data_IF_742719769357
#
_entry.id   IF_742719769357
#
_cell.length_a   1.000
_cell.length_b   1.000
_cell.length_c   1.000
_cell.angle_alpha   90.00
_cell.angle_beta   90.00
_cell.angle_gamma   90.00
#
_symmetry.space_group_name_H-M   'P 1'
#
loop_
_entity.id
_entity.type
_entity.pdbx_description
1 polymer ?
#
# COMPACT_ATOMS: atom_id res chain seq x y z
N UNK A 1 -8.62 -47.99 53.94
CA UNK A 1 -9.64 -48.55 53.37
C UNK A 1 -9.62 -48.98 52.01
N UNK A 2 -8.85 -49.40 51.42
CA UNK A 2 -8.46 -51.07 51.00
C UNK A 2 -9.49 -51.06 50.02
N UNK A 3 -8.95 -51.61 49.18
CA UNK A 3 -9.35 -53.13 47.85
C UNK A 3 -9.90 -52.41 46.78
N UNK A 4 -9.78 -52.61 45.63
CA UNK A 4 -8.77 -53.24 44.48
C UNK A 4 -9.12 -53.85 43.33
N UNK A 5 -8.05 -53.74 42.30
CA UNK A 5 -8.51 -53.98 41.19
C UNK A 5 -8.76 -55.72 41.34
N UNK A 6 -9.46 -56.14 40.00
CA UNK A 6 -8.68 -56.70 38.66
C UNK A 6 -8.60 -56.32 37.43
N UNK A 7 -7.75 -56.88 36.89
CA UNK A 7 -7.44 -56.91 35.18
C UNK A 7 -8.15 -57.96 34.70
N UNK A 8 -8.38 -58.16 33.54
CA UNK A 8 -7.87 -59.45 32.66
C UNK A 8 -7.54 -59.10 31.22
N UNK A 9 -6.80 -59.29 30.36
CA UNK A 9 -6.38 -59.99 29.06
C UNK A 9 -6.90 -61.09 28.97
N UNK A 10 -6.51 -61.66 27.81
CA UNK A 10 -6.40 -61.11 26.52
C UNK A 10 -6.83 -62.08 25.08
N UNK A 11 -6.57 -61.59 23.62
CA UNK A 11 -6.17 -62.94 23.03
C UNK A 11 -6.23 -62.30 21.47
N UNK A 12 -4.95 -62.00 20.69
CA UNK A 12 -4.41 -62.48 19.73
C UNK A 12 -5.38 -63.11 18.79
N UNK A 13 -4.96 -62.56 17.09
CA UNK A 13 -5.72 -62.75 15.87
C UNK A 13 -5.50 -61.52 14.90
N UNK A 14 -3.78 -62.68 14.56
CA UNK A 14 -2.97 -62.43 13.61
C UNK A 14 -3.51 -62.25 11.70
N UNK A 15 -3.05 -61.79 10.79
CA UNK A 15 -2.79 -61.68 9.96
C UNK A 15 -3.79 -60.99 8.62
N UNK A 16 -3.65 -60.12 8.06
CA UNK A 16 -3.16 -60.04 6.43
C UNK A 16 -2.77 -58.60 5.81
N UNK A 17 -1.23 -58.70 5.11
CA UNK A 17 -1.02 -57.86 4.40
C UNK A 17 -1.67 -57.92 3.10
N UNK A 18 -2.37 -56.67 2.65
CA UNK A 18 -2.69 -55.78 1.33
C UNK A 18 -2.08 -54.73 1.22
N UNK A 19 -1.25 -54.21 0.46
CA UNK A 19 -1.00 -53.14 -0.01
C UNK A 19 -2.20 -52.66 -0.86
N UNK A 20 -2.54 -51.01 -0.49
CA UNK A 20 -3.41 -50.67 -1.32
C UNK A 20 -2.98 -49.10 -1.36
N UNK A 21 -2.85 -49.27 -2.85
CA UNK A 21 -1.83 -47.86 -3.41
C UNK A 21 -3.20 -46.64 -3.50
N UNK A 22 -2.83 -45.81 -2.71
CA UNK A 22 -3.66 -44.40 -2.22
C UNK A 22 -3.47 -43.75 -4.01
N UNK A 23 -4.27 -44.42 -5.03
CA UNK A 23 -4.38 -43.01 -5.56
C UNK A 23 -4.99 -41.62 -5.38
N UNK A 24 -4.60 -40.73 -5.53
CA UNK A 24 -5.06 -39.31 -5.37
C UNK A 24 -5.64 -38.59 -6.68
N UNK A 25 -6.96 -39.06 -6.34
CA UNK A 25 -7.97 -38.68 -7.65
C UNK A 25 -8.15 -37.14 -7.15
N UNK A 26 -7.21 -36.11 -8.26
CA UNK A 26 -7.35 -34.84 -8.40
C UNK A 26 -8.81 -34.88 -8.89
N UNK A 27 -10.30 -34.38 -7.80
CA UNK A 27 -11.43 -33.84 -8.56
C UNK A 27 -10.59 -32.49 -8.54
N UNK A 28 -10.88 -32.50 -10.34
CA UNK A 28 -10.97 -31.09 -10.81
C UNK A 28 -12.24 -30.85 -10.97
N UNK A 29 -12.96 -30.10 -10.65
CA UNK A 29 -14.08 -29.56 -10.59
C UNK A 29 -14.02 -28.78 -11.05
N UNK A 30 -14.70 -28.97 -12.67
CA UNK A 30 -14.94 -28.59 -14.13
C UNK A 30 -17.05 -27.80 -14.05
N UNK A 31 -16.32 -27.06 -13.68
CA UNK A 31 -17.52 -25.78 -13.80
C UNK A 31 -17.83 -25.52 -15.40
N UNK A 32 -18.28 -26.42 -15.56
CA UNK A 32 -19.55 -26.02 -17.55
C UNK A 32 -20.61 -25.38 -17.11
N UNK A 33 -20.04 -23.94 -17.82
CA UNK A 33 -21.16 -22.68 -18.09
C UNK A 33 -21.82 -23.15 -19.41
N UNK A 34 -22.54 -22.67 -19.76
CA UNK A 34 -23.54 -23.10 -20.72
C UNK A 34 -23.06 -22.42 -22.58
N UNK A 35 -22.18 -22.24 -22.36
CA UNK A 35 -21.42 -21.30 -23.50
C UNK A 35 -19.74 -22.03 -23.69
N UNK A 36 -19.50 -23.13 -23.23
CA UNK A 36 -18.51 -23.67 -23.95
C UNK A 36 -17.07 -23.40 -23.70
N UNK A 37 -17.12 -22.25 -23.13
CA UNK A 37 -15.45 -21.87 -22.75
C UNK A 37 -15.23 -21.97 -21.59
N UNK A 38 -13.97 -22.33 -21.30
CA UNK A 38 -13.28 -23.29 -20.23
C UNK A 38 -12.25 -21.87 -20.19
N UNK A 39 -12.23 -21.23 -19.28
CA UNK A 39 -11.64 -20.20 -18.92
C UNK A 39 -10.81 -20.65 -18.15
N UNK A 40 -9.11 -21.61 -18.38
CA UNK A 40 -8.28 -21.61 -17.64
C UNK A 40 -7.84 -20.16 -17.00
N UNK A 41 -8.05 -20.13 -15.78
CA UNK A 41 -6.95 -19.83 -14.68
C UNK A 41 -5.64 -19.55 -15.05
N UNK A 42 -5.00 -18.62 -15.43
CA UNK A 42 -3.20 -18.43 -15.94
C UNK A 42 -2.83 -18.57 -14.74
N UNK A 43 -1.94 -19.53 -14.15
CA UNK A 43 -1.16 -19.52 -13.33
C UNK A 43 0.13 -18.29 -12.63
N UNK A 44 0.19 -17.19 -13.63
CA UNK A 44 1.02 -16.07 -13.76
C UNK A 44 -0.12 -15.09 -13.05
N UNK A 45 -1.46 -14.82 -12.36
CA UNK A 45 -2.07 -14.37 -11.90
C UNK A 45 -1.89 -14.62 -10.42
N UNK A 46 -1.41 -16.12 -9.95
CA UNK A 46 -1.45 -16.07 -8.55
C UNK A 46 0.39 -16.10 -8.40
N UNK A 47 1.00 -16.10 -8.91
CA UNK A 47 2.62 -15.16 -8.44
C UNK A 47 3.20 -13.80 -8.64
N UNK A 48 1.80 -13.20 -8.87
CA UNK A 48 1.64 -11.76 -8.51
C UNK A 48 1.62 -10.91 -7.53
N UNK A 49 0.53 -12.14 -6.69
CA UNK A 49 0.31 -11.76 -5.64
C UNK A 49 0.85 -11.55 -4.60
N UNK A 50 1.98 -12.30 -4.04
CA UNK A 50 3.07 -13.03 -3.67
C UNK A 50 4.01 -11.42 -3.69
N UNK A 51 4.36 -11.00 -4.78
CA UNK A 51 5.41 -10.05 -4.95
C UNK A 51 4.60 -8.57 -4.39
N UNK A 52 3.69 -8.47 -4.10
CA UNK A 52 3.14 -7.15 -4.64
C UNK A 52 1.71 -7.07 -2.80
N UNK A 53 1.90 -6.27 -2.29
CA UNK A 53 1.16 -5.53 -0.95
C UNK A 53 0.60 -4.62 -1.28
N UNK A 54 -1.25 -4.45 -1.68
CA UNK A 54 -2.04 -3.51 -2.12
C UNK A 54 -2.52 -2.44 -0.56
N UNK A 55 -1.54 -1.17 -0.31
CA UNK A 55 -1.72 -0.37 0.42
C UNK A 55 -2.99 0.05 1.03
N UNK A 56 -3.62 0.98 -0.92
CA UNK A 56 -4.93 1.26 -0.24
C UNK A 56 -5.26 1.04 -2.36
N UNK A 57 -6.67 1.44 -2.53
CA UNK A 57 -7.30 1.33 -3.71
C UNK A 57 -8.53 2.65 -3.83
N UNK A 58 -8.56 3.14 -2.69
CA UNK A 58 -9.64 3.70 -2.65
C UNK A 58 -11.32 3.38 -3.04
N UNK A 59 -11.48 2.57 -2.72
CA UNK A 59 -12.57 1.97 -2.93
C UNK A 59 -13.53 1.51 -2.20
N UNK A 60 -12.83 2.13 -0.58
CA UNK A 60 -13.65 2.38 0.56
C UNK A 60 -13.80 3.45 0.80
N UNK A 61 -15.02 4.65 0.62
CA UNK A 61 -15.47 5.85 1.39
C UNK A 61 -16.03 5.51 2.42
N UNK A 62 -15.95 6.38 3.45
CA UNK A 62 -16.80 7.34 4.46
C UNK A 62 -18.32 7.61 3.84
N UNK A 63 -18.96 7.93 5.11
CA UNK A 63 -20.31 8.78 4.41
C UNK A 63 -20.04 9.91 4.18
N UNK A 64 -19.15 10.34 4.19
CA UNK A 64 -18.40 11.79 3.27
C UNK A 64 -17.83 11.81 2.31
N UNK A 65 -17.19 10.66 1.66
CA UNK A 65 -16.48 10.58 0.95
C UNK A 65 -14.91 10.28 0.71
N UNK A 66 -14.82 10.71 2.14
CA UNK A 66 -13.30 10.26 2.22
C UNK A 66 -13.02 8.88 2.52
N UNK A 67 -11.66 8.82 2.41
CA UNK A 67 -11.08 7.60 2.54
C UNK A 67 -11.34 7.01 4.16
N UNK A 68 -12.11 5.65 4.61
CA UNK A 68 -12.70 5.47 5.40
C UNK A 68 -11.10 4.57 6.13
N UNK A 69 -11.40 5.00 7.50
CA UNK A 69 -9.54 4.72 8.51
C UNK A 69 -8.75 5.68 7.75
N UNK A 70 -8.53 6.72 7.17
CA UNK A 70 -8.01 7.65 6.94
C UNK A 70 -8.04 8.84 8.28
N UNK A 71 -6.94 9.58 8.45
CA UNK A 71 -7.01 10.58 9.38
C UNK A 71 -6.41 12.00 8.57
N UNK A 72 -6.35 13.15 9.28
CA UNK A 72 -6.01 14.34 8.60
C UNK A 72 -5.17 14.94 9.84
N UNK A 73 -4.00 15.62 9.05
CA UNK A 73 -3.13 16.35 10.01
C UNK A 73 -3.74 16.93 11.46
N UNK A 74 -4.53 18.22 11.07
CA UNK A 74 -4.75 18.93 11.70
C UNK A 74 -6.05 19.08 11.62
N UNK A 75 -7.41 18.85 11.02
CA UNK A 75 -8.45 19.04 11.31
C UNK A 75 -9.21 17.91 10.27
N UNK A 76 -9.85 17.08 10.45
CA UNK A 76 -11.34 15.41 9.27
C UNK A 76 -12.05 16.64 8.97
N UNK A 77 -12.80 17.95 9.69
CA UNK A 77 -13.52 18.60 8.66
C UNK A 77 -13.07 19.05 7.75
N UNK A 78 -11.86 19.70 7.60
CA UNK A 78 -11.40 20.57 6.97
C UNK A 78 -10.93 19.28 5.29
N UNK A 79 -10.04 18.36 6.02
CA UNK A 79 -9.58 17.24 5.08
C UNK A 79 -10.91 17.15 4.39
N UNK A 80 -12.48 16.59 4.95
CA UNK A 80 -13.46 15.99 3.81
C UNK A 80 -14.02 17.10 3.04
N UNK A 81 -13.78 18.58 3.26
CA UNK A 81 -13.70 19.45 2.17
C UNK A 81 -12.72 19.63 0.86
N UNK A 82 -11.41 19.09 0.88
CA UNK A 82 -10.27 18.98 0.20
C UNK A 82 -9.97 17.69 -0.29
N UNK A 83 -10.27 16.90 0.40
CA UNK A 83 -9.89 15.49 0.02
C UNK A 83 -11.47 14.39 -0.40
N UNK A 84 -11.45 14.02 -1.55
CA UNK A 84 -12.72 13.02 -2.14
C UNK A 84 -12.70 12.07 -2.66
N UNK A 85 -12.91 10.79 -2.70
CA UNK A 85 -12.54 9.52 -3.12
C UNK A 85 -13.77 10.24 -4.49
N UNK A 86 -13.37 9.90 -5.78
CA UNK A 86 -13.83 10.09 -6.88
C UNK A 86 -13.57 8.30 -7.66
N UNK A 87 -14.68 8.29 -8.67
CA UNK A 87 -14.59 7.31 -9.20
C UNK A 87 -14.63 7.60 -11.35
N UNK A 88 -13.67 6.80 -11.81
CA UNK A 88 -13.60 7.07 -13.37
C UNK A 88 -13.16 5.61 -14.22
N UNK A 89 -14.35 5.34 -14.83
CA UNK A 89 -14.26 3.99 -15.28
C UNK A 89 -14.12 2.88 -14.56
N UNK A 90 -14.49 2.59 -13.52
CA UNK A 90 -14.14 1.38 -12.64
C UNK A 90 -13.33 1.99 -11.70
N UNK A 91 -12.30 3.12 -12.14
CA UNK A 91 -10.71 2.94 -11.10
C UNK A 91 -11.24 4.10 -9.63
N UNK A 92 -11.24 3.83 -8.77
CA UNK A 92 -11.32 4.79 -7.91
C UNK A 92 -10.24 5.59 -7.39
N UNK A 93 -10.16 6.27 -7.01
CA UNK A 93 -8.77 7.29 -6.81
C UNK A 93 -9.63 8.44 -5.28
N UNK A 94 -8.30 9.06 -4.59
CA UNK A 94 -8.57 10.13 -4.25
C UNK A 94 -7.70 11.70 -4.70
N UNK A 95 -9.32 12.19 -4.87
CA UNK A 95 -9.03 13.87 -5.36
C UNK A 95 -8.87 14.88 -4.05
N UNK A 96 -7.46 15.57 -4.56
CA UNK A 96 -7.29 16.82 -3.71
C UNK A 96 -7.67 17.78 -4.34
N UNK A 97 -8.07 18.63 -3.95
CA UNK A 97 -8.70 20.15 -4.16
C UNK A 97 -8.15 21.17 -3.13
N UNK A 98 -7.01 22.21 -3.63
CA UNK A 98 -6.72 23.12 -2.65
C UNK A 98 -6.67 22.07 -1.40
N UNK A 99 -6.16 21.74 -1.15
CA UNK A 99 -5.49 20.57 -0.26
C UNK A 99 -4.53 21.68 0.85
N UNK A 100 -4.73 22.22 1.99
CA UNK A 100 -3.71 23.11 3.24
C UNK A 100 -3.19 21.66 4.12
N UNK A 101 -3.55 20.20 4.26
CA UNK A 101 -2.61 19.70 5.22
C UNK A 101 -2.63 18.18 4.75
N UNK A 102 -1.95 17.18 5.06
CA UNK A 102 -1.69 15.96 4.86
C UNK A 102 -2.89 15.40 5.73
N UNK A 103 -3.27 14.13 4.62
CA UNK A 103 -3.83 13.15 5.16
C UNK A 103 -3.49 11.74 4.93
N UNK A 104 -3.63 10.84 6.23
CA UNK A 104 -2.91 9.71 6.27
C UNK A 104 -3.57 8.37 6.15
N UNK A 105 -2.78 7.40 6.64
CA UNK A 105 -2.84 5.70 7.25
C UNK A 105 -1.93 5.38 7.85
N UNK A 106 -2.52 4.49 8.77
CA UNK A 106 -1.74 3.86 9.97
C UNK A 106 -2.35 2.50 9.64
N UNK A 107 -2.90 2.22 8.80
CA UNK A 107 -3.88 0.39 8.87
C UNK A 107 -2.95 -0.20 7.43
N UNK A 108 -1.98 -0.73 7.96
CA UNK A 108 -1.29 -1.05 6.90
C UNK A 108 -0.17 -2.28 7.64
N UNK A 109 0.08 -3.35 7.14
CA UNK A 109 1.20 -4.31 7.41
C UNK A 109 2.04 -4.36 6.52
N UNK A 110 3.52 -3.51 7.02
CA UNK A 110 4.57 -3.08 5.33
C UNK A 110 5.75 -3.57 6.22
N UNK A 111 6.81 -4.50 5.65
CA UNK A 111 7.82 -4.43 6.08
C UNK A 111 8.75 -4.09 4.99
N UNK A 112 9.11 -2.95 5.38
CA UNK A 112 9.88 -2.36 4.20
C UNK A 112 11.69 -3.25 3.67
N UNK A 113 12.29 -3.92 4.48
CA UNK A 113 13.07 -4.56 3.86
C UNK A 113 12.37 -6.09 3.29
N UNK A 114 11.29 -6.02 3.28
CA UNK A 114 10.77 -7.55 2.17
C UNK A 114 10.03 -6.65 1.09
N UNK A 115 10.06 -5.48 1.13
CA UNK A 115 8.51 -4.81 0.29
C UNK A 115 9.41 -3.26 -0.09
N UNK A 116 10.53 -3.18 -0.49
CA UNK A 116 11.31 -2.15 -0.47
C UNK A 116 10.69 -1.01 -1.59
N UNK A 117 10.38 -1.55 -2.38
CA UNK A 117 9.43 -0.18 -3.53
C UNK A 117 8.03 -0.02 -3.64
N UNK A 118 8.05 1.74 -3.04
CA UNK A 118 6.64 2.00 -2.89
C UNK A 118 6.16 2.11 -4.67
N UNK A 119 5.06 1.93 -4.98
CA UNK A 119 4.72 2.41 -6.54
C UNK A 119 2.91 3.01 -5.95
N UNK A 120 2.96 4.34 -6.72
CA UNK A 120 1.78 4.81 -6.57
C UNK A 120 1.19 5.35 -7.99
N UNK A 121 0.28 6.09 -8.16
CA UNK A 121 -0.07 6.94 -9.27
C UNK A 121 -0.65 7.59 -8.94
N UNK A 122 -0.63 9.19 -9.52
CA UNK A 122 -0.76 10.73 -9.68
C UNK A 122 -1.33 11.33 -11.02
N UNK A 123 -2.02 11.96 -10.84
CA UNK A 123 -2.99 12.76 -12.02
C UNK A 123 -3.12 14.35 -11.03
N UNK A 124 -2.28 14.82 -12.30
CA UNK A 124 -2.51 16.37 -11.77
C UNK A 124 -3.25 16.90 -13.15
N UNK A 125 -4.63 17.34 -11.92
CA UNK A 125 -5.63 17.98 -13.06
C UNK A 125 -5.32 19.27 -13.44
N UNK A 126 -5.53 20.35 -12.24
CA UNK A 126 -4.85 21.49 -12.64
C UNK A 126 -3.66 22.16 -11.65
N UNK A 127 -3.14 23.29 -12.16
CA UNK A 127 -2.35 24.18 -11.44
C UNK A 127 -1.70 25.71 -11.70
N UNK A 128 -2.30 26.46 -11.28
CA UNK A 128 -1.73 27.72 -10.98
C UNK A 128 -0.60 28.34 -11.72
N UNK A 129 -0.74 29.85 -12.43
CA UNK A 129 0.60 29.82 -12.76
C UNK A 129 1.73 30.65 -11.44
N UNK A 130 2.71 30.27 -11.51
CA UNK A 130 3.84 30.57 -10.45
C UNK A 130 3.32 29.27 -9.28
N UNK A 131 2.98 28.43 -9.08
CA UNK A 131 2.42 27.56 -7.97
C UNK A 131 3.72 26.47 -8.13
N UNK A 132 4.37 26.42 -7.17
CA UNK A 132 5.54 25.43 -7.15
C UNK A 132 5.62 24.00 -6.41
N UNK A 133 4.84 24.27 -5.40
CA UNK A 133 4.44 22.57 -4.63
C UNK A 133 2.97 22.11 -5.55
N UNK A 134 3.12 20.52 -6.28
CA UNK A 134 2.18 20.00 -6.69
C UNK A 134 1.49 19.16 -5.84
N UNK A 135 2.44 17.47 -5.27
CA UNK A 135 1.94 17.02 -4.45
C UNK A 135 3.16 16.43 -3.59
N UNK A 136 2.94 16.07 -2.84
CA UNK A 136 3.85 14.57 -2.17
C UNK A 136 3.24 13.27 -1.48
N UNK A 137 4.22 12.33 -1.30
CA UNK A 137 3.79 11.15 -0.86
C UNK A 137 4.81 11.07 0.72
N UNK A 138 4.63 10.95 1.53
CA UNK A 138 5.14 10.45 3.16
C UNK A 138 5.54 9.20 3.81
N UNK A 139 5.92 7.91 3.45
CA UNK A 139 6.32 7.07 4.05
C UNK A 139 6.73 7.55 5.33
N UNK A 140 6.21 6.92 6.42
CA UNK A 140 6.85 6.61 7.61
C UNK A 140 7.26 5.14 7.96
N UNK A 141 8.37 5.60 7.88
CA UNK A 141 9.22 4.03 7.56
C UNK A 141 9.63 3.87 9.05
N UNK A 142 10.12 5.05 10.11
CA UNK A 142 10.36 4.85 11.40
C UNK A 142 9.76 5.70 11.86
N UNK A 143 9.84 5.72 13.55
CA UNK A 143 9.45 6.97 14.74
C UNK A 143 10.74 7.25 15.37
N UNK A 144 10.67 8.78 15.56
CA UNK A 144 12.22 8.75 16.85
C UNK A 144 11.40 8.34 18.06
N UNK A 145 12.19 8.57 18.89
CA UNK A 145 12.16 8.33 20.65
C UNK A 145 10.82 8.79 20.80
N UNK A 146 10.57 10.38 20.60
CA UNK A 146 9.09 10.92 21.16
C UNK A 146 8.18 10.44 20.16
N UNK A 147 8.06 9.17 19.30
CA UNK A 147 7.12 8.39 18.41
C UNK A 147 6.34 9.69 17.21
N UNK A 148 7.41 10.44 16.96
CA UNK A 148 7.26 11.25 15.96
C UNK A 148 7.49 10.43 14.39
N UNK A 149 6.84 10.27 13.61
CA UNK A 149 7.28 10.24 12.63
C UNK A 149 8.26 9.83 11.48
N UNK A 150 9.53 9.35 11.67
CA UNK A 150 10.31 9.89 10.48
C UNK A 150 9.94 9.66 8.99
N UNK A 151 10.02 10.25 8.41
CA UNK A 151 9.64 10.45 6.84
C UNK A 151 10.44 11.13 6.06
N UNK A 152 10.58 10.26 5.04
CA UNK A 152 11.49 10.82 3.24
C UNK A 152 9.72 11.09 2.51
N UNK A 153 9.93 12.68 1.92
CA UNK A 153 8.71 13.24 1.63
C UNK A 153 9.01 13.68 -0.41
N UNK A 154 8.61 12.58 -1.17
CA UNK A 154 8.94 12.45 -2.55
C UNK A 154 8.21 13.62 -2.99
N UNK A 155 8.28 14.27 -3.90
CA UNK A 155 7.43 15.18 -4.52
C UNK A 155 7.28 15.34 -5.58
N UNK A 156 6.62 15.79 -6.37
CA UNK A 156 5.89 16.56 -7.49
C UNK A 156 5.96 18.11 -7.59
N UNK A 157 7.08 18.52 -7.87
CA UNK A 157 7.53 20.20 -8.16
C UNK A 157 7.29 20.80 -9.70
N UNK A 158 6.53 21.86 -9.76
CA UNK A 158 6.58 22.24 -11.28
C UNK A 158 7.89 23.08 -11.53
N UNK A 159 8.88 22.93 -10.22
CA UNK A 159 10.23 24.36 -10.72
C UNK A 159 11.39 23.77 -10.47
N UNK A 160 11.45 22.95 -9.84
CA UNK A 160 12.43 22.40 -9.09
C UNK A 160 12.52 20.99 -9.93
N UNK A 161 13.95 20.38 -10.51
CA UNK A 161 14.32 19.49 -10.93
C UNK A 161 13.99 18.36 -10.33
N UNK A 162 14.43 16.87 -11.22
CA UNK A 162 13.86 15.34 -10.55
C UNK A 162 15.21 15.23 -10.54
N UNK A 163 15.24 14.71 -8.62
CA UNK A 163 16.71 14.15 -8.01
C UNK A 163 17.01 15.22 -7.34
N UNK A 164 16.68 16.45 -7.21
CA UNK A 164 16.76 17.62 -6.03
C UNK A 164 16.59 17.14 -4.90
N UNK A 165 17.40 16.92 -3.87
CA UNK A 165 17.00 16.60 -2.41
C UNK A 165 17.14 17.86 -1.56
N UNK A 166 16.45 18.43 -0.72
CA UNK A 166 16.15 19.13 0.42
C UNK A 166 16.59 18.80 1.73
N UNK A 167 17.65 18.91 2.52
CA UNK A 167 17.89 18.10 3.83
C UNK A 167 16.56 18.41 4.70
N UNK A 168 15.75 17.43 5.50
CA UNK A 168 15.01 17.71 6.41
C UNK A 168 15.61 18.37 7.80
N UNK A 169 14.91 19.34 8.62
CA UNK A 169 15.82 19.27 9.97
C UNK A 169 14.98 18.27 11.05
N UNK A 170 14.96 18.99 12.39
CA UNK A 170 14.85 18.31 13.48
C UNK A 170 13.28 18.25 13.59
N UNK A 171 12.64 18.15 12.78
CA UNK A 171 10.38 18.91 12.70
C UNK A 171 10.27 18.47 11.16
N UNK A 172 11.55 18.34 10.49
CA UNK A 172 10.76 18.16 8.69
C UNK A 172 11.73 17.26 8.06
N UNK A 173 11.05 16.61 7.49
CA UNK A 173 10.96 15.58 6.87
C UNK A 173 12.25 15.74 5.24
N UNK A 174 13.24 14.70 4.94
CA UNK A 174 13.86 15.18 4.07
C UNK A 174 13.02 14.81 2.57
N UNK A 175 13.34 16.34 2.04
CA UNK A 175 12.52 16.14 0.19
C UNK A 175 13.24 15.75 -0.52
N UNK A 176 12.33 14.93 -1.75
CA UNK A 176 13.34 14.14 -2.58
C UNK A 176 12.36 14.74 -3.79
N UNK A 177 12.80 15.02 -4.60
CA UNK A 177 11.86 15.27 -6.00
C UNK A 177 12.15 14.54 -7.33
N UNK A 178 11.09 13.92 -6.95
CA UNK A 178 11.02 12.63 -8.00
C UNK A 178 10.27 13.16 -9.48
N UNK A 179 9.57 14.10 -9.39
CA UNK A 179 8.83 14.47 -10.79
C UNK A 179 8.91 15.99 -10.75
N UNK A 180 9.46 16.82 -11.82
CA UNK A 180 9.86 18.21 -12.26
C UNK A 180 8.82 18.21 -13.42
N UNK A 181 8.37 19.38 -13.30
CA UNK A 181 7.23 20.10 -14.80
C UNK A 181 5.83 19.79 -14.21
N UNK A 182 5.13 20.73 -14.56
CA UNK A 182 3.36 20.64 -14.81
C UNK A 182 3.16 19.70 -15.68
N UNK A 183 3.56 19.09 -16.53
CA UNK A 183 3.01 17.93 -17.59
C UNK A 183 3.09 16.85 -16.94
N UNK A 184 2.58 15.44 -17.50
CA UNK A 184 1.33 15.95 -18.23
C UNK A 184 0.01 16.44 -17.42
N UNK A 185 -0.66 17.32 -17.96
CA UNK A 185 -2.24 17.63 -17.47
C UNK A 185 -2.78 16.49 -17.72
N UNK A 186 -4.01 15.78 -16.91
CA UNK A 186 -4.84 15.08 -16.86
C UNK A 186 -4.26 13.57 -17.51
N UNK A 187 -2.90 13.61 -17.30
CA UNK A 187 -2.70 12.21 -17.31
C UNK A 187 -2.09 11.23 -16.30
N UNK A 188 -2.29 9.82 -16.00
CA UNK A 188 -2.10 9.23 -15.19
C UNK A 188 -0.62 8.76 -15.05
N UNK A 189 0.10 9.47 -14.18
CA UNK A 189 1.84 8.84 -13.74
C UNK A 189 2.00 8.33 -12.74
N UNK A 190 2.58 7.07 -13.28
CA UNK A 190 3.03 5.90 -12.28
C UNK A 190 4.94 6.05 -11.77
N UNK A 191 4.36 6.52 -10.38
CA UNK A 191 6.03 6.09 -10.03
C UNK A 191 6.57 4.86 -9.37
N UNK A 192 8.11 4.68 -9.27
CA UNK A 192 8.34 4.05 -7.89
C UNK A 192 9.79 4.25 -7.85
N UNK A 193 9.81 3.86 -6.30
CA UNK A 193 10.96 4.50 -5.79
C UNK A 193 11.38 3.33 -4.64
N UNK A 194 12.51 2.70 -4.33
CA UNK A 194 12.98 1.90 -3.53
C UNK A 194 13.04 3.05 -2.58
N UNK A 195 12.36 2.88 -1.21
CA UNK A 195 11.62 3.65 -0.24
C UNK A 195 12.82 3.22 1.05
N UNK A 196 12.98 1.65 0.89
CA UNK A 196 14.23 1.18 1.88
C UNK A 196 15.56 2.23 1.34
N UNK A 197 16.25 1.93 0.42
CA UNK A 197 17.14 2.34 0.02
C UNK A 197 17.52 3.89 0.54
N UNK A 198 16.58 4.51 0.03
CA UNK A 198 16.24 6.22 0.09
C UNK A 198 16.42 6.16 1.43
N UNK A 199 15.87 5.39 2.69
CA UNK A 199 15.67 5.92 4.07
C UNK A 199 17.21 5.52 4.61
N UNK A 200 17.80 4.50 4.08
CA UNK A 200 19.10 4.14 4.59
C UNK A 200 20.36 5.00 4.28
N UNK A 201 19.84 5.39 2.75
CA UNK A 201 20.81 6.63 2.50
C UNK A 201 20.64 8.37 3.45
N UNK A 202 19.52 8.04 3.60
CA UNK A 202 18.63 9.74 4.26
C UNK A 202 19.15 9.68 5.29
N UNK A 203 18.87 8.77 6.36
CA UNK A 203 18.60 8.41 8.25
C UNK A 203 19.67 7.87 8.55
N UNK A 204 20.76 7.22 7.36
CA UNK A 204 21.72 6.67 8.43
C UNK A 204 21.92 5.28 9.24
N UNK A 205 20.14 4.39 9.53
CA UNK A 205 19.84 3.58 9.96
C UNK A 205 19.06 2.44 9.41
N UNK A 206 18.63 1.48 9.59
CA UNK A 206 17.62 0.46 9.62
C UNK A 206 15.98 1.31 9.57
N UNK A 207 14.98 1.23 9.05
CA UNK A 207 14.13 1.39 9.11
C UNK A 207 13.20 0.58 10.01
N UNK A 208 12.16 0.72 10.86
CA UNK A 208 11.36 -0.01 11.67
C UNK A 208 10.88 -0.91 11.15
N UNK A 209 10.75 -2.63 11.50
CA UNK A 209 10.28 -4.03 10.71
C UNK A 209 8.98 -3.51 10.19
N UNK A 210 8.19 -2.50 10.60
CA UNK A 210 6.91 -2.11 9.86
C UNK A 210 7.01 -1.03 9.67
N UNK A 211 6.36 -0.53 8.55
CA UNK A 211 6.54 1.07 8.19
C UNK A 211 5.21 1.75 9.25
N UNK A 212 5.15 2.82 9.51
CA UNK A 212 4.05 2.91 10.63
C UNK A 212 3.17 4.08 10.14
N UNK A 213 2.86 4.37 8.08
CA UNK A 213 1.77 5.17 7.63
C UNK A 213 2.63 5.34 6.51
N UNK A 214 1.62 5.89 5.96
CA UNK A 214 1.48 6.67 4.65
C UNK A 214 0.59 8.02 4.75
N UNK A 215 1.70 9.12 4.72
CA UNK A 215 0.35 10.47 4.24
C UNK A 215 0.81 10.78 2.66
N UNK A 216 -0.43 11.63 2.38
CA UNK A 216 -0.70 12.33 1.19
C UNK A 216 -0.84 13.67 1.20
N UNK A 217 0.16 14.33 0.17
CA UNK A 217 -0.37 16.11 0.13
C UNK A 217 -0.44 16.51 -1.13
N UNK A 218 -1.50 17.29 -1.55
CA UNK A 218 -2.17 18.21 -2.50
C UNK A 218 -1.55 19.39 -2.06
N UNK A 219 -1.29 19.96 -3.30
CA UNK A 219 -0.86 21.51 -3.31
C UNK A 219 -1.88 22.07 -2.62
N UNK A 220 -1.35 23.25 -2.10
CA UNK A 220 -2.78 24.23 -1.70
C UNK A 220 -3.39 25.49 -2.60
N UNK A 221 -3.26 25.41 -3.77
CA UNK A 221 -3.84 26.05 -5.01
C UNK A 221 -4.00 24.91 -6.26
N UNK A 222 -3.91 24.06 -5.96
CA UNK A 222 -3.55 22.75 -7.16
C UNK A 222 -5.25 22.06 -6.94
N UNK A 223 -5.24 21.19 -7.72
CA UNK A 223 -5.66 19.96 -7.97
C UNK A 223 -5.31 18.07 -8.55
N UNK A 224 -5.06 17.44 -7.69
CA UNK A 224 -4.66 16.89 -7.94
C UNK A 224 -5.51 15.00 -7.83
N UNK A 225 -4.90 14.13 -8.69
CA UNK A 225 -5.48 12.69 -8.08
C UNK A 225 -4.58 11.66 -7.71
N UNK A 226 -4.75 11.46 -6.25
CA UNK A 226 -3.82 10.08 -5.75
C UNK A 226 -4.67 8.97 -6.50
N UNK A 227 -3.88 8.13 -6.77
CA UNK A 227 -4.41 6.61 -7.77
C UNK A 227 -4.22 5.68 -6.48
N UNK A 228 -3.92 4.15 -6.67
CA UNK A 228 -4.05 3.24 -5.62
C UNK A 228 -2.19 3.08 -5.71
N UNK A 229 -1.96 2.91 -4.14
CA UNK A 229 -0.63 2.80 -3.32
C UNK A 229 -0.38 1.25 -3.37
N UNK A 230 1.00 0.85 -3.96
CA UNK A 230 1.06 -0.69 -3.56
C UNK A 230 2.39 -0.71 -3.12
N UNK A 231 3.05 -1.98 -2.48
CA UNK A 231 4.54 -2.13 -2.51
C UNK A 231 4.80 -3.42 -2.88
N UNK A 232 6.43 -3.62 -3.23
CA UNK A 232 6.74 -4.36 -4.18
C UNK A 232 7.67 -4.94 -3.58
N UNK A 233 7.97 -6.19 -3.92
CA UNK A 233 9.64 -7.00 -3.83
C UNK A 233 10.45 -6.22 -4.94
N UNK A 234 11.89 -6.03 -5.35
CA UNK A 234 12.92 -5.07 -5.84
C UNK A 234 12.64 -5.82 -7.06
#
# INVERSE_FOLDING_TARGET
MTLAFPALHPRIGLWFRLWGIFLWCLVMIVGVNDNGLVWAENPANQESSKDSILIEDFRNPDERGFPQGWGAQRSTVTAHETYMIQEEDGVSFLRAKKASQRVYTKQMTWDPKTHPVLVWRWRLQAIPEGEEFIAAIYPSLDTDLMFIPVNTKYVWSATLPAGSIKEGGMFSSTEVVIRSGAEPLGEWVEERVNVYEDFLKIHNHEPAPLAWGISLLGGSAVEIDFGSLRVEVE
#
